data_IF_829023325042
#
_entry.id   IF_829023325042
#
_cell.length_a   1.000
_cell.length_b   1.000
_cell.length_c   1.000
_cell.angle_alpha   90.00
_cell.angle_beta   90.00
_cell.angle_gamma   90.00
#
_symmetry.space_group_name_H-M   'P 1'
#
loop_
_entity.id
_entity.type
_entity.pdbx_description
1 polymer ?
#
# COMPACT_ATOMS: atom_id res chain seq x y z
N UNK A 1 67.91 -15.72 -18.98
CA UNK A 1 67.21 -15.02 -17.80
C UNK A 1 66.79 -13.76 -17.91
N UNK A 2 65.35 -13.61 -18.04
CA UNK A 2 64.49 -12.77 -17.70
C UNK A 2 63.20 -13.33 -17.07
N UNK A 3 63.22 -12.82 -15.71
CA UNK A 3 62.23 -12.52 -15.09
C UNK A 3 61.12 -11.59 -15.65
N UNK A 4 59.48 -11.74 -15.03
CA UNK A 4 58.78 -10.66 -13.87
C UNK A 4 57.32 -11.01 -14.93
N UNK A 5 56.51 -11.19 -13.41
CA UNK A 5 55.26 -11.10 -12.99
C UNK A 5 54.36 -11.38 -13.93
N UNK A 6 53.39 -12.28 -14.02
CA UNK A 6 52.05 -12.47 -13.96
C UNK A 6 51.46 -11.97 -12.72
N UNK A 7 50.47 -10.86 -12.69
CA UNK A 7 49.81 -10.30 -11.69
C UNK A 7 48.19 -9.94 -12.13
N UNK A 8 47.59 -10.85 -12.01
CA UNK A 8 45.81 -11.03 -12.36
C UNK A 8 45.42 -10.33 -10.87
N UNK A 9 44.83 -9.03 -11.49
CA UNK A 9 44.51 -8.15 -10.28
C UNK A 9 43.15 -8.06 -10.30
N UNK A 10 42.23 -9.07 -9.64
CA UNK A 10 40.75 -9.53 -9.83
C UNK A 10 39.96 -8.54 -9.04
N UNK A 11 39.47 -7.64 -9.32
CA UNK A 11 38.74 -6.70 -9.14
C UNK A 11 37.26 -6.89 -8.43
N UNK A 12 37.47 -7.76 -7.29
CA UNK A 12 36.23 -8.52 -6.61
C UNK A 12 35.29 -6.18 -6.57
N UNK A 13 34.05 -6.31 -7.83
CA UNK A 13 33.34 -5.54 -7.03
C UNK A 13 32.39 -5.85 -5.78
N UNK A 14 32.42 -6.15 -4.87
CA UNK A 14 31.87 -5.56 -3.75
C UNK A 14 30.61 -5.18 -4.43
N UNK A 15 29.46 -5.34 -4.27
CA UNK A 15 28.40 -5.29 -4.61
C UNK A 15 27.85 -5.05 -3.08
N UNK A 16 27.86 -3.69 -3.02
CA UNK A 16 27.15 -3.21 -1.23
C UNK A 16 25.86 -3.23 -1.86
N UNK A 17 24.76 -4.08 -1.76
CA UNK A 17 23.54 -3.52 -1.81
C UNK A 17 23.02 -3.02 -0.52
N UNK A 18 23.47 -1.07 -0.83
CA UNK A 18 22.43 -0.32 -0.01
C UNK A 18 21.06 -0.60 -0.05
N UNK A 19 20.89 -1.55 0.93
CA UNK A 19 19.90 -1.35 1.73
C UNK A 19 19.10 0.12 1.74
N UNK A 20 18.53 0.64 0.57
CA UNK A 20 17.78 2.27 0.83
C UNK A 20 17.15 2.47 1.61
N UNK A 21 17.58 2.84 3.05
CA UNK A 21 17.05 3.18 4.52
C UNK A 21 15.96 4.42 3.88
N UNK A 22 15.60 4.86 2.69
CA UNK A 22 14.87 6.56 3.28
C UNK A 22 13.57 6.32 2.25
N UNK A 23 13.23 4.68 1.87
CA UNK A 23 12.26 4.16 0.99
C UNK A 23 10.94 4.47 1.97
N UNK A 24 9.84 5.53 1.51
CA UNK A 24 8.42 5.70 2.58
C UNK A 24 7.85 4.37 2.05
N UNK A 25 6.88 4.13 3.23
CA UNK A 25 5.59 3.01 3.16
C UNK A 25 4.73 3.19 1.76
N UNK A 26 4.77 2.19 1.00
CA UNK A 26 4.02 1.61 -0.43
C UNK A 26 2.64 2.41 0.11
N UNK A 27 2.11 2.75 -1.06
CA UNK A 27 0.62 3.42 -0.88
C UNK A 27 -0.27 2.24 -1.61
N UNK A 28 -1.25 2.67 -1.19
CA UNK A 28 -2.91 1.27 -0.87
C UNK A 28 -3.87 2.36 -2.18
N UNK A 29 -3.43 1.98 -3.27
CA UNK A 29 -4.59 2.32 -4.38
C UNK A 29 -5.88 1.38 -4.00
N UNK A 30 -6.92 2.27 -4.64
CA UNK A 30 -8.35 1.35 -5.06
C UNK A 30 -8.86 1.41 -6.15
N UNK A 31 -8.70 0.29 -6.98
CA UNK A 31 -9.22 0.29 -8.48
C UNK A 31 -10.60 -0.63 -8.61
N UNK A 32 -11.40 0.23 -9.78
CA UNK A 32 -12.55 0.02 -10.03
C UNK A 32 -12.48 -0.18 -11.30
N UNK A 33 -12.75 -1.55 -12.36
CA UNK A 33 -13.11 -1.77 -13.75
C UNK A 33 -11.41 -1.10 -14.09
N UNK A 34 -10.59 -1.48 -13.93
CA UNK A 34 -8.87 -1.22 -13.17
C UNK A 34 -8.28 0.26 -13.31
N UNK A 35 -9.25 1.12 -13.04
CA UNK A 35 -9.02 2.57 -13.03
C UNK A 35 -8.60 2.64 -11.52
N UNK A 36 -8.36 3.83 -11.44
CA UNK A 36 -8.15 4.33 -9.87
C UNK A 36 -9.28 5.08 -9.17
N UNK A 37 -10.06 4.44 -7.98
CA UNK A 37 -10.68 5.36 -7.48
C UNK A 37 -9.89 6.79 -6.62
N UNK A 38 -10.64 8.09 -7.05
CA UNK A 38 -9.79 9.31 -6.32
C UNK A 38 -10.10 8.92 -4.83
N UNK A 39 -9.35 9.61 -3.93
CA UNK A 39 -9.36 9.71 -2.51
C UNK A 39 -10.61 11.09 -2.69
N UNK A 40 -10.67 12.11 -3.55
CA UNK A 40 -11.41 12.79 -3.35
C UNK A 40 -13.08 12.66 -3.67
N UNK A 41 -13.38 11.49 -4.12
CA UNK A 41 -14.63 11.02 -4.23
C UNK A 41 -15.14 10.04 -5.45
N UNK A 42 -16.23 9.00 -5.01
CA UNK A 42 -16.47 8.57 -6.10
C UNK A 42 -17.67 7.85 -5.73
N UNK A 43 -18.44 6.82 -6.51
CA UNK A 43 -19.83 6.16 -6.09
C UNK A 43 -19.01 4.68 -5.33
N UNK A 44 -19.75 4.35 -4.26
CA UNK A 44 -19.42 3.31 -4.43
C UNK A 44 -19.93 1.83 -5.14
N UNK A 45 -18.89 1.44 -6.02
CA UNK A 45 -19.16 0.40 -6.83
C UNK A 45 -19.11 -0.99 -5.64
N UNK A 46 -20.33 -2.27 -6.42
CA UNK A 46 -20.37 -3.37 -5.92
C UNK A 46 -18.98 -4.08 -5.71
N UNK A 47 -17.79 -4.21 -6.63
CA UNK A 47 -16.50 -4.54 -6.22
C UNK A 47 -15.67 -3.40 -6.69
N UNK A 48 -14.43 -3.81 -6.15
CA UNK A 48 -13.05 -2.86 -6.01
C UNK A 48 -12.32 -3.85 -5.91
N UNK A 49 -10.61 -3.63 -5.83
CA UNK A 49 -9.59 -3.94 -6.31
C UNK A 49 -8.48 -2.93 -5.48
N UNK A 50 -7.70 -3.87 -4.27
CA UNK A 50 -7.01 -3.11 -3.72
C UNK A 50 -5.26 -3.84 -4.26
N UNK A 51 -4.38 -2.67 -4.34
CA UNK A 51 -3.35 -2.22 -5.03
C UNK A 51 -2.35 -1.34 -4.10
N UNK A 52 -1.12 -2.31 -3.86
CA UNK A 52 -0.18 -1.35 -3.37
C UNK A 52 0.64 -1.55 -3.80
N UNK A 53 1.24 0.17 -4.09
CA UNK A 53 1.96 0.94 -5.65
C UNK A 53 3.23 1.29 -4.65
N UNK A 54 4.25 1.16 -4.80
CA UNK A 54 6.01 1.62 -4.15
C UNK A 54 5.61 3.35 -3.95
N UNK A 55 5.76 3.70 -3.22
CA UNK A 55 5.79 5.24 -3.05
C UNK A 55 6.64 6.05 -3.98
N UNK A 56 5.71 7.18 -4.37
CA UNK A 56 6.91 7.92 -5.67
C UNK A 56 8.20 8.45 -4.86
N UNK A 57 9.43 8.22 -6.25
CA UNK A 57 10.29 8.68 -5.84
C UNK A 57 11.24 7.09 -5.32
N UNK A 58 10.51 5.94 -4.47
CA UNK A 58 11.12 4.84 -4.44
C UNK A 58 11.01 3.80 -5.31
N UNK A 59 12.21 3.40 -5.80
CA UNK A 59 12.45 1.96 -6.65
C UNK A 59 12.15 0.71 -6.38
N UNK A 60 11.13 0.03 -7.07
CA UNK A 60 10.48 -0.80 -6.90
C UNK A 60 11.45 -2.16 -6.67
N UNK A 61 11.83 -2.46 -5.56
CA UNK A 61 12.65 -3.43 -4.90
C UNK A 61 11.90 -4.85 -4.80
N UNK A 62 10.75 -4.84 -5.73
CA UNK A 62 9.54 -5.94 -5.84
C UNK A 62 8.38 -5.71 -5.86
N UNK A 63 7.28 -6.36 -5.80
CA UNK A 63 5.54 -6.22 -5.68
C UNK A 63 5.34 -6.10 -4.11
N UNK A 64 4.79 -5.55 -3.70
CA UNK A 64 4.01 -5.31 -2.71
C UNK A 64 2.52 -6.11 -2.67
N UNK A 65 2.19 -6.87 -1.40
CA UNK A 65 1.35 -8.09 -1.10
C UNK A 65 0.59 -7.68 0.28
N UNK A 66 -0.50 -7.66 -0.26
CA UNK A 66 -1.33 -7.42 1.47
C UNK A 66 -2.14 -8.96 2.14
N UNK A 67 -1.93 -9.21 3.19
CA UNK A 67 -2.34 -10.72 3.84
C UNK A 67 -3.68 -10.73 4.60
N UNK A 68 -3.51 -9.28 4.79
CA UNK A 68 -5.27 -9.22 5.85
C UNK A 68 -5.22 -7.62 5.56
N UNK A 69 -6.64 -6.95 5.39
CA UNK A 69 -7.00 -6.02 5.31
C UNK A 69 -8.48 -5.32 5.98
N UNK A 70 -8.40 -4.40 6.93
CA UNK A 70 -9.64 -3.93 8.14
C UNK A 70 -10.31 -3.18 6.97
N UNK A 71 -11.19 -3.07 6.62
CA UNK A 71 -12.52 -2.47 5.63
C UNK A 71 -13.47 -1.76 5.98
N UNK A 72 -14.28 -0.84 6.54
CA UNK A 72 -15.04 -0.10 7.52
C UNK A 72 -15.53 1.16 6.52
N UNK A 73 -17.00 0.98 6.41
CA UNK A 73 -18.13 2.75 6.08
C UNK A 73 -18.02 3.19 7.29
N UNK A 74 -17.69 5.03 7.35
CA UNK A 74 -17.80 5.36 8.30
C UNK A 74 -18.96 6.84 8.05
N UNK A 75 -20.09 6.87 8.81
CA UNK A 75 -20.69 8.11 8.87
C UNK A 75 -20.75 9.14 10.37
N UNK A 76 -20.29 10.20 9.89
CA UNK A 76 -20.05 11.39 10.96
C UNK A 76 -18.97 10.79 12.05
N UNK A 77 -18.11 10.36 11.69
CA UNK A 77 -16.84 9.28 12.92
C UNK A 77 -17.30 8.16 13.10
N UNK A 78 -18.33 7.40 12.86
CA UNK A 78 -18.94 6.34 13.95
C UNK A 78 -18.67 5.42 12.08
N UNK A 79 -18.53 3.47 12.64
CA UNK A 79 -18.69 3.05 11.70
C UNK A 79 -20.35 2.69 11.71
N UNK A 80 -20.49 2.38 10.45
CA UNK A 80 -21.94 1.81 10.11
C UNK A 80 -22.30 0.62 10.37
N UNK A 81 -21.25 -0.08 10.06
CA UNK A 81 -21.25 -1.57 10.31
C UNK A 81 -19.87 -2.01 10.86
N UNK A 82 -19.76 -3.28 11.29
CA UNK A 82 -18.71 -3.67 12.03
C UNK A 82 -17.66 -3.83 10.86
N UNK A 83 -16.05 -3.52 11.03
CA UNK A 83 -14.83 -3.59 10.42
C UNK A 83 -14.74 -5.24 9.66
N UNK A 84 -15.15 -5.08 8.65
CA UNK A 84 -14.89 -6.36 7.81
C UNK A 84 -13.12 -6.34 7.40
N UNK A 85 -12.75 -8.36 7.85
CA UNK A 85 -11.65 -8.30 7.97
C UNK A 85 -11.36 -9.22 6.20
N UNK A 86 -10.83 -8.72 5.38
CA UNK A 86 -10.16 -9.02 4.16
C UNK A 86 -9.09 -9.56 3.54
N UNK A 87 -8.80 -10.50 3.53
CA UNK A 87 -7.55 -11.54 2.89
C UNK A 87 -7.16 -11.52 1.64
N UNK A 88 -8.31 -10.93 0.81
CA UNK A 88 -7.70 -10.80 -1.33
C UNK A 88 -7.96 -9.36 -1.47
N UNK A 89 -7.14 -9.45 -2.42
CA UNK A 89 -6.90 -8.23 -3.34
C UNK A 89 -8.51 -7.42 -3.40
N UNK A 90 -9.14 -8.74 -4.27
CA UNK A 90 -10.79 -8.15 -4.55
C UNK A 90 -11.84 -8.08 -3.10
N UNK A 91 -12.34 -7.12 -3.71
CA UNK A 91 -13.38 -6.83 -2.71
C UNK A 91 -14.47 -6.73 -3.40
N UNK A 92 -15.52 -7.40 -2.51
CA UNK A 92 -17.04 -7.41 -2.26
C UNK A 92 -17.62 -5.80 -1.49
N UNK A 93 -18.29 -5.45 -1.81
CA UNK A 93 -18.91 -4.44 -0.90
C UNK A 93 -20.02 -4.02 -1.49
N UNK A 94 -20.81 -4.85 -1.76
CA UNK A 94 -22.17 -5.19 -1.96
C UNK A 94 -22.74 -5.00 -0.71
N UNK A 95 -22.72 -5.15 0.14
CA UNK A 95 -23.12 -5.14 1.52
C UNK A 95 -22.82 -3.70 2.32
N UNK A 96 -21.90 -2.92 2.01
CA UNK A 96 -21.34 -1.43 2.45
C UNK A 96 -22.42 -0.50 1.09
N UNK A 97 -22.60 -1.17 0.04
CA UNK A 97 -23.18 -0.55 -1.18
C UNK A 97 -24.60 0.07 -0.35
N UNK A 98 -25.31 -1.17 0.03
CA UNK A 98 -26.51 -1.23 0.31
C UNK A 98 -26.78 -0.26 1.69
N UNK A 99 -26.24 -0.01 2.29
CA UNK A 99 -26.42 0.79 3.52
C UNK A 99 -25.32 2.68 3.49
N UNK A 100 -24.51 2.70 2.40
CA UNK A 100 -23.95 3.99 1.94
C UNK A 100 -24.65 4.81 1.46
N UNK A 101 -24.17 6.30 2.20
CA UNK A 101 -24.90 7.48 1.46
C UNK A 101 -23.95 8.54 1.45
N UNK A 102 -24.25 9.08 0.27
CA UNK A 102 -23.23 10.48 0.30
C UNK A 102 -23.11 10.91 1.25
N UNK A 103 -21.53 11.24 1.09
CA UNK A 103 -20.76 12.27 2.19
C UNK A 103 -19.89 11.02 3.67
N UNK A 104 -20.12 9.59 3.54
CA UNK A 104 -19.76 8.52 4.31
C UNK A 104 -18.79 8.38 3.30
N UNK A 105 -17.61 7.45 4.25
CA UNK A 105 -16.30 7.75 4.00
C UNK A 105 -15.95 6.22 4.49
N UNK A 106 -15.42 5.51 3.26
CA UNK A 106 -15.05 4.32 3.55
C UNK A 106 -13.47 4.28 3.79
N UNK A 107 -12.88 3.35 4.42
CA UNK A 107 -11.88 3.37 5.22
C UNK A 107 -11.45 2.00 4.89
N UNK A 108 -10.04 2.19 4.33
CA UNK A 108 -9.67 0.89 4.40
C UNK A 108 -7.40 0.81 5.03
N UNK A 109 -7.63 0.12 5.63
CA UNK A 109 -6.37 -0.34 6.41
C UNK A 109 -5.53 -1.62 6.94
N UNK A 110 -4.31 -1.45 6.27
CA UNK A 110 -3.33 -2.56 6.13
C UNK A 110 -2.50 -2.37 7.45
N UNK A 111 -2.73 -3.07 8.02
CA UNK A 111 -1.12 -2.99 9.48
C UNK A 111 0.02 -3.57 8.60
N UNK A 112 1.22 -2.95 8.58
CA UNK A 112 2.37 -3.54 8.57
C UNK A 112 2.68 -4.95 8.61
N UNK A 113 2.17 -5.40 9.58
CA UNK A 113 2.55 -6.57 10.18
C UNK A 113 1.85 -7.98 8.79
N UNK A 114 0.64 -7.20 8.35
CA UNK A 114 -0.16 -7.69 7.20
C UNK A 114 0.48 -7.39 5.60
N UNK A 115 2.03 -6.91 5.57
CA UNK A 115 2.63 -6.31 4.17
C UNK A 115 3.74 -7.64 4.25
N UNK A 116 3.15 -7.79 3.00
CA UNK A 116 4.90 -8.53 2.48
C UNK A 116 5.64 -7.77 1.17
N UNK A 117 6.80 -8.43 0.70
CA UNK A 117 7.44 -8.10 -0.23
C UNK A 117 7.61 -8.99 -0.71
N UNK A 118 7.02 -9.08 -2.56
CA UNK A 118 7.93 -10.07 -2.88
C UNK A 118 8.42 -9.51 -4.03
N UNK A 119 9.89 -10.46 -3.63
CA UNK A 119 10.89 -10.13 -4.75
C UNK A 119 10.63 -10.88 -6.54
N UNK A 120 11.85 -10.27 -7.20
CA UNK A 120 11.17 -10.94 -9.38
C UNK A 120 11.63 -12.83 -8.79
N UNK A 121 12.50 -13.01 -7.73
CA UNK A 121 12.30 -14.22 -7.75
C UNK A 121 11.37 -15.05 -7.24
N UNK A 122 10.50 -14.73 -6.50
CA UNK A 122 9.17 -14.94 -5.86
C UNK A 122 9.22 -15.55 -4.35
N UNK A 123 10.54 -15.29 -3.85
CA UNK A 123 10.84 -15.19 -2.38
C UNK A 123 9.60 -13.81 -1.92
N UNK A 124 9.24 -14.38 -0.46
CA UNK A 124 8.27 -13.53 0.40
C UNK A 124 8.89 -13.24 1.60
N UNK A 125 9.32 -11.89 1.98
CA UNK A 125 9.63 -11.47 3.35
C UNK A 125 8.31 -10.66 3.65
N UNK A 126 8.14 -10.27 4.62
CA UNK A 126 7.71 -9.14 5.71
C UNK A 126 8.09 -8.13 5.53
N UNK A 127 7.13 -7.07 5.54
CA UNK A 127 7.82 -5.85 5.09
C UNK A 127 7.75 -4.85 6.80
N UNK A 128 9.34 -4.71 6.74
CA UNK A 128 9.81 -3.94 7.53
C UNK A 128 9.60 -2.70 7.79
N UNK A 129 8.56 -2.06 8.62
CA UNK A 129 8.30 -0.56 9.05
C UNK A 129 9.21 0.69 8.68
N UNK A 130 9.13 1.13 8.51
CA UNK A 130 9.69 2.34 7.90
C UNK A 130 10.73 2.96 9.61
N UNK A 131 11.69 3.86 9.73
CA UNK A 131 12.20 4.16 11.08
C UNK A 131 11.81 5.35 11.21
N UNK A 132 11.34 6.01 11.94
CA UNK A 132 10.74 7.48 12.61
C UNK A 132 11.73 8.54 12.18
N UNK A 133 11.61 9.07 11.68
CA UNK A 133 12.28 10.52 11.25
C UNK A 133 12.01 11.44 11.90
N UNK A 134 13.21 11.97 12.83
CA UNK A 134 13.18 12.80 13.83
C UNK A 134 12.83 14.36 13.20
N UNK A 135 12.55 14.27 11.70
CA UNK A 135 12.51 15.66 11.46
C UNK A 135 10.86 16.00 10.63
N UNK A 136 10.05 14.23 10.54
CA UNK A 136 9.15 15.03 10.10
C UNK A 136 7.81 14.97 11.60
N UNK A 137 7.37 15.69 10.93
CA UNK A 137 5.49 15.99 12.13
C UNK A 137 5.09 14.29 12.33
N UNK A 138 5.06 14.30 13.63
CA UNK A 138 4.78 13.06 14.07
C UNK A 138 3.47 12.60 13.20
N UNK A 139 3.77 11.13 12.51
CA UNK A 139 3.16 10.64 11.45
C UNK A 139 1.79 10.52 12.37
N UNK A 140 0.94 10.33 11.61
CA UNK A 140 -0.82 10.36 12.52
C UNK A 140 -0.83 9.16 12.70
N UNK A 141 -1.80 8.83 13.97
CA UNK A 141 -1.23 7.17 14.76
C UNK A 141 -1.59 6.38 13.95
N UNK A 142 -2.22 6.05 13.61
CA UNK A 142 -2.92 5.33 12.10
C UNK A 142 -1.64 4.81 11.00
N UNK A 143 -0.68 6.27 10.51
CA UNK A 143 0.20 5.61 9.62
C UNK A 143 1.26 5.50 10.39
N UNK A 144 1.41 5.42 11.57
CA UNK A 144 2.82 4.83 12.09
C UNK A 144 2.89 3.24 12.42
N UNK A 145 1.52 2.37 11.97
CA UNK A 145 1.02 1.32 11.81
C UNK A 145 0.54 0.57 10.76
N UNK A 146 0.68 1.25 9.76
CA UNK A 146 -0.03 0.94 8.55
C UNK A 146 -0.17 1.65 7.33
N UNK A 147 -0.52 0.82 6.48
CA UNK A 147 -1.00 2.18 5.49
C UNK A 147 -2.39 1.94 5.01
N UNK A 148 -3.08 3.30 5.08
CA UNK A 148 -4.22 3.47 4.63
C UNK A 148 -5.08 4.41 3.87
N UNK A 149 -6.34 4.05 3.33
CA UNK A 149 -6.66 4.56 1.83
C UNK A 149 -7.80 5.34 2.69
N UNK A 150 -8.76 6.26 2.44
CA UNK A 150 -9.81 6.76 2.95
C UNK A 150 -10.37 7.57 1.46
N UNK A 151 -11.72 6.91 1.14
CA UNK A 151 -12.51 7.97 -0.17
C UNK A 151 -13.96 7.92 0.82
N UNK A 152 -13.93 9.19 0.13
CA UNK A 152 -15.34 9.71 0.00
C UNK A 152 -16.88 9.64 -0.87
N UNK A 153 -17.62 8.81 -0.25
CA UNK A 153 -18.95 8.42 -0.98
C UNK A 153 -19.91 9.78 -1.72
N UNK A 154 -19.57 9.66 -3.02
CA UNK A 154 -19.93 11.10 -3.86
C UNK A 154 -21.10 10.14 -4.73
N UNK A 155 -22.68 11.12 -4.59
CA UNK A 155 -23.64 10.32 -5.93
C UNK A 155 -22.78 10.22 -6.92
N UNK A 156 -23.68 9.62 -7.86
CA UNK A 156 -23.05 8.88 -9.00
C UNK A 156 -22.86 10.27 -10.21
N UNK A 157 -23.87 11.08 -9.83
CA UNK A 157 -23.85 12.10 -10.77
C UNK A 157 -22.53 13.44 -10.45
N UNK A 158 -22.00 13.08 -9.69
CA UNK A 158 -20.20 13.83 -9.20
C UNK A 158 -19.34 12.62 -9.71
N UNK A 159 -19.60 11.12 -9.57
CA UNK A 159 -18.87 10.10 -9.71
C UNK A 159 -17.60 9.89 -10.95
N UNK A 160 -18.62 10.22 -11.73
CA UNK A 160 -17.88 9.95 -13.06
C UNK A 160 -17.29 11.16 -14.41
N UNK A 161 -16.23 11.81 -13.48
CA UNK A 161 -15.26 12.76 -14.39
C UNK A 161 -14.22 11.94 -14.40
#
# INVERSE_FOLDING_TARGET
MYKVFFTILGCLAANVATAQTDCSAPVLQVLHNGQAIPATGSTLPASAQMRLVPAPGCPAAGSYRATGAEVTLVRAGRPVLPIMLVSQSRLDLRALQRVAQPGDHLFMFIPYENLLIVAADGSQRPYAKPAPKPDRPKLAPNDAKGVSFKWLIVPPELGAK
#
